data_IF_881988940226
#
_entry.id   IF_881988940226
#
_cell.length_a   1.000
_cell.length_b   1.000
_cell.length_c   1.000
_cell.angle_alpha   90.00
_cell.angle_beta   90.00
_cell.angle_gamma   90.00
#
_symmetry.space_group_name_H-M   'P 1'
#
loop_
_entity.id
_entity.type
_entity.pdbx_description
1 polymer ?
#
# COMPACT_ATOMS: atom_id res chain seq x y z
N UNK A 1 -7.30 11.92 42.46
CA UNK A 1 -6.55 11.30 41.19
C UNK A 1 -7.74 10.75 40.56
N UNK A 2 -7.76 11.69 39.50
CA UNK A 2 -8.46 12.27 38.26
C UNK A 2 -8.04 10.93 37.29
N UNK A 3 -8.35 9.70 36.89
CA UNK A 3 -7.75 8.67 35.50
C UNK A 3 -8.41 9.70 34.44
N UNK A 4 -7.95 9.99 33.44
CA UNK A 4 -8.53 10.75 32.31
C UNK A 4 -8.79 9.33 31.09
N UNK A 5 -9.96 8.58 31.20
CA UNK A 5 -9.87 7.40 29.93
C UNK A 5 -9.92 8.45 28.88
N UNK A 6 -9.26 8.11 28.11
CA UNK A 6 -8.93 9.11 26.74
C UNK A 6 -9.16 8.14 25.92
N UNK A 7 -10.26 7.51 25.91
CA UNK A 7 -10.60 6.45 24.67
C UNK A 7 -10.60 6.78 23.42
N UNK A 8 -9.73 6.68 22.64
CA UNK A 8 -9.32 7.05 21.45
C UNK A 8 -10.11 6.88 20.70
N UNK A 9 -11.06 7.57 20.14
CA UNK A 9 -12.01 7.12 19.43
C UNK A 9 -11.56 6.57 17.99
N UNK A 10 -11.18 5.18 17.94
CA UNK A 10 -11.00 4.36 17.31
C UNK A 10 -11.92 4.56 15.97
N UNK A 11 -11.90 5.44 14.84
CA UNK A 11 -12.95 5.62 13.93
C UNK A 11 -11.98 4.72 12.77
N UNK A 12 -13.35 4.20 12.57
CA UNK A 12 -13.00 2.76 11.41
C UNK A 12 -12.41 3.92 10.38
N UNK A 13 -11.36 2.89 9.06
CA UNK A 13 -11.10 3.95 8.30
C UNK A 13 -12.06 4.04 7.47
N UNK A 14 -12.13 5.06 7.31
CA UNK A 14 -13.80 5.61 5.89
C UNK A 14 -12.85 4.51 4.77
N UNK A 15 -13.45 3.77 3.92
CA UNK A 15 -12.94 2.79 2.89
C UNK A 15 -13.58 3.59 1.02
N UNK A 16 -12.81 4.69 0.49
CA UNK A 16 -13.76 4.58 -0.76
C UNK A 16 -14.30 3.74 -1.00
N UNK A 17 -15.65 3.59 -1.13
CA UNK A 17 -16.31 2.22 -2.03
C UNK A 17 -15.57 2.10 -3.77
N UNK A 18 -14.48 3.04 -4.12
CA UNK A 18 -13.80 2.55 -5.08
C UNK A 18 -13.40 1.29 -5.93
N UNK A 19 -14.65 0.34 -6.02
CA UNK A 19 -14.38 -1.06 -6.58
C UNK A 19 -14.06 -2.16 -5.72
N UNK A 20 -15.57 -2.62 -5.44
CA UNK A 20 -15.51 -3.83 -4.65
C UNK A 20 -14.37 -5.08 -4.60
N UNK A 21 -13.46 -4.85 -4.97
CA UNK A 21 -12.30 -6.30 -5.64
C UNK A 21 -12.59 -6.93 -3.96
N UNK A 22 -12.42 -8.33 -4.44
CA UNK A 22 -12.26 -9.28 -3.64
C UNK A 22 -11.17 -9.64 -3.76
N UNK A 23 -10.18 -9.40 -4.13
CA UNK A 23 -8.65 -9.28 -4.00
C UNK A 23 -7.76 -7.99 -4.92
N UNK A 24 -6.51 -7.89 -4.71
CA UNK A 24 -5.40 -7.10 -4.96
C UNK A 24 -4.69 -8.00 -5.12
N UNK A 25 -3.44 -7.60 -5.65
CA UNK A 25 -2.28 -8.30 -6.19
C UNK A 25 -1.53 -6.86 -6.20
N UNK A 26 -0.85 -7.73 -5.44
CA UNK A 26 0.80 -6.64 -4.78
C UNK A 26 2.49 -7.45 -4.89
N UNK A 27 2.68 -6.97 -5.93
CA UNK A 27 3.97 -6.98 -5.92
C UNK A 27 5.09 -6.63 -5.24
N UNK A 28 5.50 -8.12 -4.94
CA UNK A 28 6.61 -8.26 -3.92
C UNK A 28 7.65 -8.24 -4.56
N UNK A 29 9.08 -7.64 -4.22
CA UNK A 29 10.45 -8.07 -4.18
C UNK A 29 10.86 -8.53 -3.06
N UNK A 30 11.69 -9.89 -3.17
CA UNK A 30 12.02 -10.59 -1.98
C UNK A 30 13.48 -10.07 -1.58
N UNK A 31 14.14 -9.17 -2.25
CA UNK A 31 15.12 -8.13 -1.64
C UNK A 31 14.98 -7.15 -0.51
N UNK A 32 13.71 -6.37 -0.96
CA UNK A 32 13.20 -5.18 -0.17
C UNK A 32 12.17 -5.48 1.16
N UNK A 33 11.63 -6.60 0.96
CA UNK A 33 10.48 -7.45 1.98
C UNK A 33 11.27 -7.98 3.32
N UNK A 34 11.41 -7.38 4.34
CA UNK A 34 11.52 -7.44 5.63
C UNK A 34 10.40 -8.72 5.87
N UNK A 35 10.11 -10.16 5.39
CA UNK A 35 9.86 -10.80 6.39
C UNK A 35 9.42 -10.84 7.85
N UNK A 36 8.67 -10.28 8.02
CA UNK A 36 8.39 -9.95 9.76
C UNK A 36 8.79 -11.46 10.61
N UNK A 37 9.36 -11.28 11.81
CA UNK A 37 9.66 -12.32 11.68
C UNK A 37 8.94 -13.54 12.02
N UNK A 38 9.21 -14.80 11.82
CA UNK A 38 8.74 -16.09 11.74
C UNK A 38 7.52 -16.09 13.55
N UNK A 39 6.60 -15.56 13.27
CA UNK A 39 5.70 -15.47 14.97
C UNK A 39 4.04 -16.48 13.63
N UNK A 40 3.69 -17.65 13.65
CA UNK A 40 2.95 -18.40 13.21
C UNK A 40 1.75 -18.05 11.84
N UNK A 41 0.39 -18.46 12.10
CA UNK A 41 -0.29 -17.84 11.29
C UNK A 41 -0.78 -16.63 11.21
N UNK A 42 -0.26 -15.47 12.35
CA UNK A 42 -0.31 -14.59 12.74
C UNK A 42 0.97 -13.42 12.60
N UNK A 43 0.91 -12.80 11.18
CA UNK A 43 2.73 -12.19 10.87
C UNK A 43 2.22 -10.81 9.77
N UNK A 44 2.89 -10.05 9.38
CA UNK A 44 3.08 -9.04 8.39
C UNK A 44 3.98 -9.92 7.12
N UNK A 45 2.72 -10.11 6.16
CA UNK A 45 3.97 -10.67 5.31
C UNK A 45 4.63 -9.94 3.78
N UNK A 46 4.14 -8.47 4.14
CA UNK A 46 5.36 -7.31 3.67
C UNK A 46 4.96 -5.78 4.39
N UNK A 47 5.91 -5.38 4.66
CA UNK A 47 5.79 -4.05 5.47
C UNK A 47 6.70 -3.07 4.39
N UNK A 48 6.06 -1.90 3.82
CA UNK A 48 7.03 -0.62 3.29
C UNK A 48 8.00 0.30 4.72
N UNK A 49 9.00 0.53 4.43
CA UNK A 49 9.56 1.02 5.23
C UNK A 49 9.14 2.71 4.85
N UNK A 50 9.66 3.15 6.17
CA UNK A 50 9.25 4.87 6.06
C UNK A 50 8.01 5.23 7.37
N UNK A 51 7.75 6.77 7.46
CA UNK A 51 6.72 7.00 8.44
C UNK A 51 5.43 6.20 8.09
N UNK A 52 4.27 6.23 8.92
CA UNK A 52 2.92 5.75 8.50
C UNK A 52 2.41 7.24 8.65
N UNK A 53 1.81 7.23 6.96
CA UNK A 53 0.57 8.78 6.54
C UNK A 53 -0.68 8.07 6.54
N UNK A 54 -1.66 8.72 7.23
CA UNK A 54 -3.34 8.20 6.59
C UNK A 54 -3.27 8.85 5.12
N UNK A 55 -4.43 7.92 4.88
CA UNK A 55 -5.14 8.54 3.66
C UNK A 55 -6.40 9.21 3.52
N UNK A 56 -6.71 9.50 4.91
CA UNK A 56 -7.69 10.34 5.73
C UNK A 56 -7.00 11.57 6.62
N UNK A 57 -6.67 12.09 6.28
CA UNK A 57 -5.80 13.51 6.97
C UNK A 57 -6.26 14.47 7.99
N UNK A 58 -7.03 14.47 8.64
CA UNK A 58 -7.41 15.82 9.58
C UNK A 58 -6.97 16.95 9.44
N UNK A 59 -5.79 16.90 9.77
CA UNK A 59 -4.78 18.50 9.92
C UNK A 59 -4.35 18.20 8.43
N UNK A 60 -4.33 19.74 8.24
CA UNK A 60 -3.32 20.59 7.01
C UNK A 60 -1.83 19.84 6.83
N UNK A 61 -0.94 19.89 8.07
CA UNK A 61 -0.23 18.90 8.07
C UNK A 61 -0.03 17.63 7.64
N UNK A 62 -0.81 16.93 7.87
CA UNK A 62 -1.02 15.02 7.50
C UNK A 62 -1.31 15.56 6.18
N UNK A 63 -2.27 16.35 5.68
CA UNK A 63 -2.38 16.43 4.46
C UNK A 63 -1.20 16.31 3.00
N UNK A 64 -0.33 17.81 3.50
CA UNK A 64 0.89 17.77 3.12
C UNK A 64 2.08 16.52 3.24
N UNK A 65 2.07 16.29 4.22
CA UNK A 65 2.63 14.48 4.08
C UNK A 65 2.09 13.67 3.33
N UNK A 66 0.80 13.52 3.33
CA UNK A 66 -0.13 12.56 2.11
C UNK A 66 1.03 12.90 0.57
N UNK A 67 0.88 14.54 0.39
CA UNK A 67 1.12 14.56 -1.31
C UNK A 67 2.62 14.76 -1.06
N UNK A 68 3.51 14.84 -0.53
CA UNK A 68 4.60 14.68 -0.48
C UNK A 68 4.85 13.13 -0.75
N UNK A 69 4.06 12.44 0.08
CA UNK A 69 4.01 10.69 -0.47
C UNK A 69 3.89 10.38 -1.49
N UNK A 70 2.62 10.73 -1.85
CA UNK A 70 1.90 10.28 -3.19
C UNK A 70 3.13 10.54 -4.47
N UNK A 71 3.71 12.53 -4.18
CA UNK A 71 4.33 12.47 -5.24
C UNK A 71 5.68 11.92 -5.49
N UNK A 72 6.57 11.69 -4.39
CA UNK A 72 7.25 10.72 -4.14
C UNK A 72 7.63 9.59 -4.97
N UNK A 73 6.52 8.97 -4.16
CA UNK A 73 5.77 7.39 -5.40
C UNK A 73 5.72 7.73 -6.87
N UNK A 74 5.21 8.49 -7.18
CA UNK A 74 4.82 8.71 -8.56
C UNK A 74 6.21 9.30 -9.45
N UNK A 75 7.23 10.33 -8.21
CA UNK A 75 8.65 10.29 -8.80
C UNK A 75 9.42 10.09 -7.87
N UNK A 76 9.93 9.00 -7.92
CA UNK A 76 11.27 8.56 -6.90
C UNK A 76 12.41 8.87 -6.46
N UNK A 77 12.48 10.31 -7.77
CA UNK A 77 13.90 11.18 -7.91
C UNK A 77 13.59 12.23 -7.17
N UNK A 78 12.56 12.82 -6.15
CA UNK A 78 11.94 13.90 -6.10
C UNK A 78 11.93 13.97 -4.71
N UNK A 79 12.62 12.68 -3.61
CA UNK A 79 12.04 12.92 -2.31
C UNK A 79 13.19 11.48 -1.71
N UNK A 80 14.04 11.54 -0.88
CA UNK A 80 14.78 10.64 0.08
C UNK A 80 14.27 10.12 1.22
N UNK A 81 13.08 10.88 1.75
CA UNK A 81 12.95 10.42 3.24
C UNK A 81 11.03 10.36 3.23
N UNK A 82 10.41 9.81 2.16
CA UNK A 82 8.76 9.40 2.13
C UNK A 82 8.11 8.07 2.38
N UNK A 83 7.00 8.21 3.09
CA UNK A 83 6.52 7.01 3.17
C UNK A 83 6.23 5.93 1.82
N UNK A 84 7.03 4.94 1.99
CA UNK A 84 6.72 3.93 0.67
C UNK A 84 5.44 3.21 1.06
N UNK A 85 4.61 3.71 0.24
CA UNK A 85 3.61 2.66 0.02
C UNK A 85 3.79 1.02 -0.86
N UNK A 86 2.97 0.24 -0.28
CA UNK A 86 3.19 -0.94 -0.86
C UNK A 86 2.40 -0.71 -1.88
N UNK A 87 2.70 -0.93 -3.09
CA UNK A 87 1.74 -0.82 -4.65
C UNK A 87 1.14 -2.43 -4.81
N UNK A 88 0.13 -2.16 -5.18
CA UNK A 88 -0.93 -3.09 -5.71
C UNK A 88 -1.79 -2.90 -6.49
N UNK A 89 -2.08 -3.93 -7.25
CA UNK A 89 -3.08 -3.74 -8.34
C UNK A 89 -4.35 -4.17 -8.58
N UNK A 90 -5.72 -4.44 -9.55
CA UNK A 90 -7.00 -4.76 -9.10
C UNK A 90 -6.73 -5.50 -10.14
N UNK A 91 -5.69 -5.79 -11.03
CA UNK A 91 -5.58 -6.63 -12.19
C UNK A 91 -4.25 -7.68 -11.87
N UNK A 92 -4.60 -9.05 -11.81
CA UNK A 92 -3.34 -10.06 -12.15
C UNK A 92 -2.54 -9.91 -13.24
N UNK A 93 -2.92 -9.44 -14.27
CA UNK A 93 -2.33 -9.11 -15.84
C UNK A 93 -1.44 -8.37 -15.61
N UNK A 94 -2.07 -7.20 -14.96
CA UNK A 94 -1.02 -6.12 -14.77
C UNK A 94 0.20 -6.28 -13.63
N UNK A 95 -0.54 -6.78 -12.50
CA UNK A 95 0.56 -7.36 -11.60
C UNK A 95 1.85 -7.76 -11.63
N UNK A 96 1.59 -9.12 -12.62
CA UNK A 96 2.09 -9.88 -13.59
C UNK A 96 3.67 -9.35 -14.62
N UNK A 97 3.19 -8.55 -15.31
CA UNK A 97 3.61 -7.59 -16.23
C UNK A 97 4.44 -6.77 -15.55
N UNK A 98 4.11 -5.96 -14.32
CA UNK A 98 5.03 -5.09 -13.92
C UNK A 98 6.10 -6.01 -12.96
N UNK A 99 5.57 -6.89 -11.96
CA UNK A 99 6.54 -8.22 -12.24
C UNK A 99 7.87 -8.51 -13.01
N UNK A 100 7.38 -8.72 -14.09
CA UNK A 100 7.97 -9.10 -14.95
C UNK A 100 9.25 -8.19 -15.26
N UNK A 101 8.85 -6.61 -15.56
CA UNK A 101 9.43 -5.68 -15.79
C UNK A 101 10.03 -4.92 -14.49
N UNK A 102 9.66 -5.48 -13.67
CA UNK A 102 10.30 -5.29 -12.28
C UNK A 102 11.80 -6.13 -12.64
N UNK A 103 11.55 -7.36 -12.56
CA UNK A 103 12.53 -8.95 -12.63
C UNK A 103 13.51 -8.22 -13.83
N UNK A 104 13.09 -7.63 -14.77
CA UNK A 104 14.11 -7.62 -16.14
C UNK A 104 14.85 -5.89 -15.88
N UNK A 105 14.08 -5.14 -15.81
CA UNK A 105 15.18 -3.74 -15.12
C UNK A 105 16.34 -3.63 -13.82
N UNK A 106 15.93 -4.46 -12.72
CA UNK A 106 16.57 -4.37 -11.99
C UNK A 106 17.46 -5.46 -11.51
N UNK A 107 17.14 -6.97 -12.68
CA UNK A 107 18.14 -8.06 -12.46
C UNK A 107 17.84 -8.49 -11.30
N UNK A 108 16.46 -8.59 -10.82
CA UNK A 108 16.46 -9.40 -9.28
C UNK A 108 15.90 -10.85 -9.89
N UNK A 109 16.30 -11.74 -8.77
CA UNK A 109 16.35 -13.09 -8.85
C UNK A 109 14.94 -13.72 -8.22
N UNK A 110 14.01 -12.70 -7.49
CA UNK A 110 13.04 -13.30 -7.01
C UNK A 110 12.13 -12.00 -6.53
N UNK A 111 11.38 -11.84 -7.97
CA UNK A 111 10.02 -11.11 -7.68
C UNK A 111 8.66 -12.43 -7.32
N UNK A 112 8.12 -11.31 -6.74
CA UNK A 112 6.62 -12.27 -6.87
C UNK A 112 5.27 -11.65 -6.93
N UNK A 113 4.54 -12.14 -6.99
CA UNK A 113 3.15 -11.55 -6.95
C UNK A 113 2.13 -11.88 -6.23
N UNK A 114 1.78 -11.46 -4.94
CA UNK A 114 0.80 -11.90 -3.62
C UNK A 114 -0.47 -11.53 -3.58
N UNK A 115 -1.20 -12.55 -4.50
CA UNK A 115 -2.82 -12.06 -3.97
C UNK A 115 -3.27 -12.16 -2.53
N UNK A 116 -3.85 -10.69 -2.64
CA UNK A 116 -4.18 -10.35 -1.48
C UNK A 116 -6.01 -10.42 -1.67
N UNK A 117 -6.25 -10.90 0.00
CA UNK A 117 -7.72 -10.58 0.24
C UNK A 117 -8.30 -9.32 1.25
N UNK A 118 -9.36 -8.36 0.10
CA UNK A 118 -9.32 -6.95 0.90
C UNK A 118 -10.32 -7.13 2.15
N UNK A 119 -11.37 -8.12 1.87
CA UNK A 119 -12.10 -8.97 3.30
C UNK A 119 -11.28 -8.85 4.42
N UNK A 120 -9.85 -9.63 4.07
CA UNK A 120 -8.97 -9.63 5.28
C UNK A 120 -8.14 -8.15 5.94
N UNK A 121 -8.30 -7.36 4.97
CA UNK A 121 -7.61 -6.13 5.05
C UNK A 121 -8.63 -5.07 5.52
N UNK A 122 -9.83 -4.98 5.46
CA UNK A 122 -10.90 -4.10 6.19
C UNK A 122 -10.23 -4.10 7.18
N UNK A 123 -10.85 -2.87 7.91
CA UNK A 123 -10.20 -1.99 9.19
C UNK A 123 -8.90 -2.25 9.66
N UNK A 124 -8.26 -3.09 9.26
CA UNK A 124 -6.89 -3.45 9.62
C UNK A 124 -5.84 -2.61 9.24
N UNK A 125 -6.36 -2.21 7.70
CA UNK A 125 -4.93 -1.39 6.76
C UNK A 125 -5.39 -1.10 6.02
N UNK A 126 -5.40 0.50 5.69
CA UNK A 126 -5.77 1.59 4.69
C UNK A 126 -5.47 1.11 3.41
N UNK A 127 -5.84 0.85 2.30
CA UNK A 127 -5.64 0.70 0.95
C UNK A 127 -6.23 2.35 0.20
N UNK A 128 -5.52 2.51 -1.43
CA UNK A 128 -6.64 3.80 -1.91
C UNK A 128 -6.52 3.25 -2.97
N UNK A 129 -7.09 3.80 -4.16
CA UNK A 129 -7.14 3.93 -5.38
C UNK A 129 -5.58 4.71 -5.68
N UNK A 130 -4.76 4.78 -6.24
CA UNK A 130 -3.67 5.77 -6.49
C UNK A 130 -4.38 7.16 -7.30
N UNK A 131 -5.12 7.01 -8.19
CA UNK A 131 -5.77 8.46 -8.84
C UNK A 131 -7.01 8.97 -7.92
N UNK A 132 -7.42 8.19 -6.91
CA UNK A 132 -8.63 9.09 -6.51
C UNK A 132 -7.71 9.82 -5.25
N UNK A 133 -6.53 9.15 -5.12
CA UNK A 133 -5.46 9.45 -3.84
C UNK A 133 -4.96 10.80 -4.44
N UNK A 134 -4.27 10.28 -5.65
CA UNK A 134 -4.05 12.51 -6.11
C UNK A 134 -4.76 12.93 -6.07
N UNK A 135 -6.14 12.82 -6.84
CA UNK A 135 -7.26 14.08 -6.77
C UNK A 135 -7.17 14.80 -5.68
N UNK A 136 -6.92 13.24 -4.37
CA UNK A 136 -7.22 14.16 -3.24
C UNK A 136 -6.44 15.05 -2.48
N UNK A 137 -5.24 14.46 -3.53
CA UNK A 137 -3.76 15.57 -3.00
C UNK A 137 -3.92 16.94 -3.73
N UNK A 138 -5.03 17.02 -4.89
CA UNK A 138 -4.98 17.74 -5.77
C UNK A 138 -3.40 17.87 -6.54
N UNK A 139 -2.97 17.07 -6.69
CA UNK A 139 -1.65 16.41 -7.71
C UNK A 139 -2.64 16.30 -8.74
N UNK A 140 -2.23 17.28 -9.71
CA UNK A 140 -2.75 17.29 -11.66
C UNK A 140 -1.70 16.01 -12.17
N UNK A 141 -2.32 15.49 -13.23
CA UNK A 141 -1.68 14.18 -14.19
C UNK A 141 -1.86 12.86 -13.65
N UNK A 142 -3.27 12.44 -13.43
CA UNK A 142 -3.66 11.26 -13.30
C UNK A 142 -3.21 10.29 -14.09
N UNK A 143 -2.56 10.38 -15.09
CA UNK A 143 -2.12 9.46 -16.48
C UNK A 143 -0.55 8.83 -16.36
N UNK A 144 0.10 9.60 -14.98
CA UNK A 144 1.31 8.97 -14.66
C UNK A 144 0.85 7.60 -13.23
N UNK A 145 -0.01 7.10 -13.10
CA UNK A 145 -0.53 6.40 -12.52
C UNK A 145 -1.54 5.29 -13.40
N UNK A 146 -0.89 4.19 -13.34
CA UNK A 146 -2.39 3.07 -14.11
C UNK A 146 -3.56 2.99 -13.30
N UNK A 147 -4.77 3.15 -14.03
CA UNK A 147 -5.94 2.55 -13.81
C UNK A 147 -6.51 1.81 -13.05
N UNK A 148 -5.61 0.76 -12.43
CA UNK A 148 -5.57 -0.51 -11.68
C UNK A 148 -4.78 -0.17 -10.80
N UNK A 149 -4.16 0.38 -10.15
CA UNK A 149 -2.87 1.09 -9.62
C UNK A 149 -3.53 1.06 -8.07
N UNK A 150 -3.68 0.54 -7.19
CA UNK A 150 -3.58 0.66 -5.40
C UNK A 150 -2.44 0.98 -4.90
N UNK A 151 -2.81 1.19 -3.97
CA UNK A 151 -1.44 1.66 -2.60
C UNK A 151 -2.06 1.07 -1.41
N UNK A 152 -1.31 0.21 -0.42
CA UNK A 152 -1.48 0.24 0.62
C UNK A 152 -0.38 0.49 1.58
N UNK A 153 -1.10 0.66 2.44
CA UNK A 153 -0.47 1.66 3.70
C UNK A 153 0.38 0.54 4.46
N UNK A 154 1.57 1.14 5.07
CA UNK A 154 2.43 0.64 6.21
C UNK A 154 2.56 -0.99 5.59
N UNK A 155 1.42 -1.77 5.92
CA UNK A 155 2.07 -3.43 5.91
C UNK A 155 0.65 -4.12 5.54
N UNK A 156 1.01 -5.51 4.80
CA UNK A 156 0.12 -6.26 4.35
C UNK A 156 0.14 -7.34 5.45
N UNK A 157 -0.94 -7.93 6.15
CA UNK A 157 -1.25 -9.36 7.52
C UNK A 157 -1.03 -10.51 6.32
N UNK A 158 0.04 -11.82 6.89
CA UNK A 158 0.22 -12.95 6.16
C UNK A 158 -1.50 -13.43 5.74
N UNK A 159 -2.30 -13.33 6.97
CA UNK A 159 -3.40 -14.01 6.81
C UNK A 159 -4.40 -13.31 5.39
N UNK A 160 -3.88 -12.17 5.07
CA UNK A 160 -4.48 -11.66 4.01
C UNK A 160 -3.97 -11.90 2.84
N UNK A 161 -3.16 -12.89 2.91
CA UNK A 161 -2.34 -13.50 1.51
C UNK A 161 -3.10 -15.07 1.71
N UNK A 162 -3.71 -14.77 0.26
CA UNK A 162 -4.53 -15.97 -0.40
C UNK A 162 -3.69 -17.26 -0.94
N UNK A 163 -2.66 -16.41 -2.19
CA UNK A 163 -1.79 -17.65 -3.03
C UNK A 163 -0.97 -16.35 -3.05
N UNK A 164 0.45 -16.89 -3.85
CA UNK A 164 2.19 -16.59 -4.00
C UNK A 164 2.29 -16.96 -4.99
N UNK A 165 2.16 -16.07 -6.24
CA UNK A 165 2.50 -16.46 -7.89
C UNK A 165 4.49 -16.09 -7.95
N UNK A 166 4.96 -16.57 -8.77
CA UNK A 166 6.32 -16.73 -8.74
C UNK A 166 6.52 -16.20 -10.17
N UNK A 167 7.23 -15.27 -10.72
CA UNK A 167 7.33 -14.42 -11.78
C UNK A 167 8.77 -14.94 -12.36
#
# INVERSE_FOLDING_TARGET
>A
MRKSGNKSRFIEPEEDTDGEHTCLFVVVDGDRVKYARKTGKFGIFVSASGPVVSFNPRLVKNRNKLKQSVLAYINPKAARFVPKFITAFSEEAVAVEEAKVLKRTLGKRKVTVAVIGTQELRGKVQYHHMRSLMTKCGIGNPHLVLDDQYVINRCVPRKAVRRVIHV
#
